data_IF_338915999339
#
_entry.id   IF_338915999339
#
_cell.length_a   1.000
_cell.length_b   1.000
_cell.length_c   1.000
_cell.angle_alpha   90.00
_cell.angle_beta   90.00
_cell.angle_gamma   90.00
#
_symmetry.space_group_name_H-M   'P 1'
#
loop_
_entity.id
_entity.type
_entity.pdbx_description
1 polymer ?
#
# COMPACT_ATOMS: atom_id res chain seq x y z
N UNK A 1 8.13 3.80 13.27
CA UNK A 1 8.73 5.11 12.50
C UNK A 1 6.86 5.34 12.25
N UNK A 2 7.15 6.72 12.03
CA UNK A 2 5.19 7.48 11.92
C UNK A 2 5.12 7.67 10.43
N UNK A 3 4.38 6.78 10.02
CA UNK A 3 4.03 7.02 8.25
C UNK A 3 3.02 8.14 8.01
N UNK A 4 2.95 8.90 8.94
CA UNK A 4 1.80 9.71 8.14
C UNK A 4 1.64 10.54 6.75
N UNK A 5 2.63 10.40 6.20
CA UNK A 5 2.78 10.53 4.55
C UNK A 5 3.33 10.25 3.69
N UNK A 6 2.85 10.22 2.16
CA UNK A 6 3.12 9.39 1.28
C UNK A 6 4.26 9.87 1.20
N UNK A 7 5.37 10.49 1.14
CA UNK A 7 6.70 10.88 1.51
C UNK A 7 7.39 10.15 2.48
N UNK A 8 6.64 9.99 3.52
CA UNK A 8 6.89 8.86 4.85
C UNK A 8 7.34 7.59 4.84
N UNK A 9 5.88 7.15 4.01
CA UNK A 9 5.66 6.04 3.08
C UNK A 9 7.11 5.52 2.13
N UNK A 10 7.31 7.00 1.29
CA UNK A 10 8.44 6.08 0.42
C UNK A 10 9.53 6.12 1.15
N UNK A 11 10.15 7.04 2.17
CA UNK A 11 11.29 6.98 2.00
C UNK A 11 11.42 6.13 3.34
N UNK A 12 10.64 5.30 4.21
CA UNK A 12 10.40 3.92 4.84
C UNK A 12 10.94 2.82 3.97
N UNK A 13 10.36 2.76 2.72
CA UNK A 13 10.05 1.33 1.90
C UNK A 13 11.32 1.78 1.24
N UNK A 14 12.00 2.46 0.68
CA UNK A 14 13.13 3.07 -0.50
C UNK A 14 13.99 1.74 -0.47
N UNK A 15 14.74 1.57 1.05
CA UNK A 15 15.28 0.76 0.78
C UNK A 15 14.89 -1.12 0.40
N UNK A 16 14.13 -0.97 0.61
CA UNK A 16 12.79 -2.49 0.77
C UNK A 16 13.03 -2.65 -1.29
N UNK A 17 12.54 -1.28 -1.55
CA UNK A 17 12.10 -1.58 -3.22
C UNK A 17 12.98 -1.06 -4.49
N UNK A 18 13.90 -0.27 -3.71
CA UNK A 18 15.38 0.51 -4.87
C UNK A 18 15.39 -0.28 -5.83
N UNK A 19 15.75 -2.14 -5.46
CA UNK A 19 16.55 -2.95 -6.26
C UNK A 19 15.90 -3.51 -7.18
N UNK A 20 14.77 -3.84 -6.72
CA UNK A 20 13.75 -4.85 -7.09
C UNK A 20 13.18 -4.85 -8.43
N UNK A 21 13.55 -6.09 -9.06
CA UNK A 21 13.25 -6.26 -10.86
C UNK A 21 11.61 -6.49 -10.91
N UNK A 22 10.90 -7.07 -9.88
CA UNK A 22 9.89 -7.66 -9.62
C UNK A 22 8.64 -6.79 -9.12
N UNK A 23 7.38 -6.83 -9.09
CA UNK A 23 6.44 -6.19 -8.57
C UNK A 23 6.11 -6.29 -7.08
N UNK A 24 6.06 -5.94 -6.20
CA UNK A 24 5.84 -6.57 -5.32
C UNK A 24 5.17 -5.65 -4.04
N UNK A 25 3.46 -6.10 -3.34
CA UNK A 25 2.84 -5.54 -2.76
C UNK A 25 2.91 -5.56 -1.37
N UNK A 26 3.29 -4.40 -0.63
CA UNK A 26 3.25 -3.85 0.57
C UNK A 26 1.93 -3.79 1.66
N UNK A 27 1.43 -4.14 2.56
CA UNK A 27 0.74 -3.15 3.68
C UNK A 27 1.46 -3.07 5.04
N UNK A 28 0.54 -1.81 4.82
CA UNK A 28 1.43 -0.99 6.10
C UNK A 28 0.67 -0.81 7.13
N UNK A 29 0.61 -1.79 8.19
CA UNK A 29 -0.44 -1.53 8.87
C UNK A 29 -0.05 -0.74 10.24
N UNK A 30 -0.50 0.52 10.89
CA UNK A 30 -0.54 1.40 11.65
C UNK A 30 -1.71 1.53 12.91
N UNK A 31 -1.14 1.84 13.91
CA UNK A 31 -2.14 2.54 14.90
C UNK A 31 -2.81 4.14 14.73
N UNK A 32 -3.87 4.33 15.55
CA UNK A 32 -4.16 5.36 15.53
C UNK A 32 -3.28 6.88 15.29
N UNK A 33 -2.28 6.74 15.39
CA UNK A 33 -1.10 7.60 16.04
C UNK A 33 -0.46 7.96 14.62
N UNK A 34 -0.24 6.85 13.39
CA UNK A 34 0.50 6.67 12.26
C UNK A 34 1.75 5.85 12.77
N UNK A 35 1.94 5.40 13.93
CA UNK A 35 3.06 4.31 13.57
C UNK A 35 2.58 3.07 13.30
N UNK A 36 3.73 2.44 12.92
CA UNK A 36 3.78 1.65 12.26
C UNK A 36 4.06 0.57 13.15
N UNK A 37 3.38 -0.45 13.25
CA UNK A 37 2.91 -1.98 14.08
C UNK A 37 3.65 -3.10 13.28
N UNK A 38 3.54 -2.53 11.57
CA UNK A 38 4.11 -4.25 10.81
C UNK A 38 4.13 -3.53 9.59
N UNK A 39 4.77 -3.97 8.72
CA UNK A 39 4.97 -3.82 7.03
C UNK A 39 5.43 -5.24 6.66
N UNK A 40 4.21 -5.49 5.78
CA UNK A 40 4.22 -7.18 5.39
C UNK A 40 3.95 -7.15 4.04
N UNK A 41 4.72 -7.59 2.92
CA UNK A 41 4.42 -7.98 1.78
C UNK A 41 3.54 -9.05 1.60
N UNK A 42 2.69 -9.05 1.06
CA UNK A 42 1.29 -10.01 0.57
C UNK A 42 1.99 -10.13 -1.05
N UNK A 43 1.99 -9.56 -1.92
CA UNK A 43 2.14 -9.97 -3.10
C UNK A 43 3.57 -10.00 -3.49
N UNK A 44 3.62 -10.86 -4.71
CA UNK A 44 5.03 -10.74 -5.76
C UNK A 44 4.65 -11.01 -7.27
N UNK A 45 5.36 -10.03 -8.28
CA UNK A 45 4.86 -9.73 -9.07
C UNK A 45 3.86 -8.97 -9.48
N UNK A 46 2.85 -8.80 -10.64
CA UNK A 46 2.12 -7.93 -11.05
C UNK A 46 0.75 -8.35 -10.70
N UNK A 47 -0.29 -7.28 -10.52
CA UNK A 47 -1.48 -7.47 -9.98
C UNK A 47 -2.16 -8.37 -11.10
N UNK A 48 -1.96 -7.95 -12.53
CA UNK A 48 -2.81 -8.78 -13.75
C UNK A 48 -1.77 -10.63 -13.43
N UNK A 49 -0.98 -10.80 -12.76
CA UNK A 49 -0.57 -12.28 -12.82
C UNK A 49 -1.18 -12.84 -11.68
N UNK A 50 -1.48 -12.21 -10.31
CA UNK A 50 -1.67 -12.71 -9.30
C UNK A 50 -2.64 -11.67 -8.44
N UNK A 51 -4.37 -11.64 -8.54
CA UNK A 51 -5.53 -10.65 -7.95
C UNK A 51 -4.75 -10.99 -6.24
N UNK A 52 -4.79 -9.99 -5.44
CA UNK A 52 -4.25 -9.38 -4.14
C UNK A 52 -5.53 -10.12 -3.41
N UNK A 53 -5.72 -11.10 -2.76
CA UNK A 53 -6.75 -11.64 -1.82
C UNK A 53 -7.59 -10.71 -1.19
N UNK A 54 -8.34 -10.08 -0.60
CA UNK A 54 -8.81 -9.06 0.14
C UNK A 54 -8.92 -9.63 1.50
N UNK A 55 -9.73 -11.03 1.60
CA UNK A 55 -10.29 -11.66 2.59
C UNK A 55 -8.85 -11.67 3.68
N UNK A 56 -7.94 -12.21 2.72
CA UNK A 56 -6.34 -12.58 3.54
C UNK A 56 -5.66 -11.14 4.32
N UNK A 57 -5.51 -10.22 3.07
CA UNK A 57 -5.34 -9.35 3.99
C UNK A 57 -5.86 -8.58 4.95
N UNK A 58 -7.29 -8.93 5.24
CA UNK A 58 -7.90 -7.97 5.86
C UNK A 58 -7.81 -8.86 7.40
N UNK A 59 -7.98 -10.58 7.10
CA UNK A 59 -7.30 -11.18 8.52
C UNK A 59 -5.85 -10.52 9.02
N UNK A 60 -4.49 -10.56 8.23
CA UNK A 60 -3.57 -9.80 8.77
C UNK A 60 -3.79 -8.59 9.63
N UNK A 61 -4.92 -7.52 8.99
CA UNK A 61 -5.46 -6.59 9.62
C UNK A 61 -5.56 -6.16 10.55
N UNK A 62 -6.50 -6.90 10.67
CA UNK A 62 -7.40 -7.33 12.32
C UNK A 62 -7.11 -7.94 13.06
N UNK A 63 -6.02 -8.98 12.37
CA UNK A 63 -5.13 -10.06 13.42
C UNK A 63 -4.23 -9.00 14.29
N UNK A 64 -3.72 -7.93 13.61
CA UNK A 64 -2.89 -6.94 14.34
C UNK A 64 -3.32 -6.20 14.84
N UNK A 65 -4.96 -5.88 15.22
CA UNK A 65 -5.22 -4.62 16.00
C UNK A 65 -4.84 -3.21 14.81
N UNK A 66 -5.07 -3.31 13.63
CA UNK A 66 -4.60 -2.06 12.95
C UNK A 66 -6.06 -1.41 12.78
N UNK A 67 -5.61 -0.26 13.30
CA UNK A 67 -6.64 0.91 12.40
C UNK A 67 -6.44 2.34 11.71
N UNK A 68 -5.36 1.62 11.06
CA UNK A 68 -5.07 2.92 9.71
C UNK A 68 -4.36 1.90 8.93
N UNK A 69 -4.69 1.85 7.11
CA UNK A 69 -3.77 0.47 6.72
C UNK A 69 -3.42 1.48 5.49
N UNK A 70 -2.49 1.35 5.16
CA UNK A 70 -1.66 1.71 4.18
C UNK A 70 -1.25 1.02 2.85
N UNK A 71 -1.53 0.80 1.29
CA UNK A 71 -0.66 -0.34 0.73
C UNK A 71 0.00 0.10 -0.41
N UNK A 72 0.91 -0.23 -0.68
CA UNK A 72 2.48 0.35 -1.46
C UNK A 72 2.69 -0.44 -2.13
N UNK A 73 3.10 -0.24 -3.54
CA UNK A 73 3.73 -1.06 -4.54
C UNK A 73 4.66 -0.30 -5.10
N UNK A 74 5.96 -1.01 -5.70
CA UNK A 74 7.08 -0.84 -6.51
C UNK A 74 6.41 -0.73 -8.04
N UNK A 75 7.17 -0.05 -8.78
CA UNK A 75 6.62 0.05 -10.48
C UNK A 75 8.41 0.02 -10.74
N UNK A 76 8.66 -1.20 -10.92
CA UNK A 76 10.39 -1.42 -11.74
C UNK A 76 11.06 -0.52 -12.84
N UNK A 77 9.38 -0.28 -13.60
CA UNK A 77 9.92 0.19 -15.16
C UNK A 77 10.44 1.89 -14.33
N UNK A 78 9.96 2.21 -13.42
CA UNK A 78 10.20 3.72 -12.94
C UNK A 78 9.12 4.87 -13.32
N UNK A 79 7.94 4.39 -13.92
CA UNK A 79 6.91 4.94 -14.06
C UNK A 79 6.03 4.69 -13.19
N UNK A 80 5.74 6.07 -12.51
CA UNK A 80 4.75 6.00 -11.27
C UNK A 80 3.15 5.87 -11.40
N UNK A 81 2.83 6.03 -12.86
CA UNK A 81 1.48 5.96 -13.26
C UNK A 81 0.66 4.86 -13.02
N UNK A 82 -0.52 4.84 -12.09
CA UNK A 82 -1.38 4.11 -11.77
C UNK A 82 -1.86 3.04 -13.05
N UNK A 83 -1.68 1.63 -13.44
CA UNK A 83 -2.76 0.97 -13.84
C UNK A 83 -3.95 0.70 -13.31
N UNK A 84 -4.88 0.18 -14.39
CA UNK A 84 -6.09 0.10 -14.32
C UNK A 84 -6.47 -0.99 -13.24
N UNK A 85 -5.30 -2.19 -12.70
CA UNK A 85 -5.74 -3.11 -11.95
C UNK A 85 -5.42 -2.42 -10.57
N UNK A 86 -4.38 -1.47 -10.76
CA UNK A 86 -3.96 -0.65 -9.29
C UNK A 86 -5.34 0.41 -8.90
N UNK A 87 -6.16 0.82 -9.75
CA UNK A 87 -7.22 1.53 -9.32
C UNK A 87 -8.40 0.48 -8.87
N UNK A 88 -8.83 -0.55 -9.59
CA UNK A 88 -9.84 -1.54 -8.38
C UNK A 88 -8.92 -2.22 -7.63
N UNK A 89 -7.85 -2.21 -7.21
CA UNK A 89 -7.53 -2.80 -6.20
C UNK A 89 -7.50 -1.47 -4.92
N UNK A 90 -7.71 -0.59 -5.05
CA UNK A 90 -7.48 0.78 -4.80
C UNK A 90 -9.24 0.76 -3.91
N UNK A 91 -10.11 0.58 -4.83
CA UNK A 91 -11.39 0.64 -4.75
C UNK A 91 -12.15 -0.45 -3.69
N UNK A 92 -11.23 -1.66 -4.39
CA UNK A 92 -11.62 -2.73 -3.17
C UNK A 92 -11.38 -2.64 -1.79
N UNK A 93 -9.53 -2.41 -1.57
CA UNK A 93 -9.10 -1.63 -0.58
C UNK A 93 -10.35 -1.12 0.28
N UNK A 94 -10.09 -0.21 0.22
CA UNK A 94 -10.93 1.44 0.53
C UNK A 94 -12.60 0.41 0.66
N UNK A 95 -12.92 -0.14 0.11
CA UNK A 95 -14.95 -0.07 0.64
C UNK A 95 -14.60 -1.75 1.50
N UNK A 96 -13.13 -2.18 1.89
CA UNK A 96 -12.76 -3.27 3.28
C UNK A 96 -13.05 -2.35 4.08
N UNK A 97 -12.20 -1.55 4.17
CA UNK A 97 -11.94 -0.36 5.27
C UNK A 97 -12.87 0.04 5.77
N UNK A 98 -13.89 0.67 5.04
CA UNK A 98 -14.71 1.53 5.50
C UNK A 98 -15.76 0.69 6.05
N UNK A 99 -16.22 -0.53 5.23
CA UNK A 99 -16.47 -1.78 6.04
C UNK A 99 -16.37 -1.92 7.96
N UNK A 100 -14.93 -2.08 7.78
CA UNK A 100 -14.16 -2.31 9.25
C UNK A 100 -13.64 -1.74 9.67
N UNK A 101 -14.44 -0.02 9.57
CA UNK A 101 -13.97 1.01 9.88
C UNK A 101 -12.69 1.34 10.12
N UNK A 102 -11.51 1.37 9.07
CA UNK A 102 -10.51 0.81 9.33
C UNK A 102 -10.31 2.28 8.37
N UNK A 103 -9.86 3.68 8.79
CA UNK A 103 -8.86 4.44 7.91
C UNK A 103 -7.79 4.23 6.59
N UNK A 104 -8.50 3.85 5.87
CA UNK A 104 -7.25 3.89 4.26
C UNK A 104 -6.45 4.74 4.42
N UNK A 105 -5.52 5.17 4.98
CA UNK A 105 -4.62 6.24 4.65
C UNK A 105 -4.08 6.62 3.50
N UNK A 106 -3.53 5.77 2.74
CA UNK A 106 -3.24 5.37 0.88
C UNK A 106 -2.62 4.55 0.48
N UNK A 107 -2.65 4.82 -0.51
CA UNK A 107 -2.25 3.60 -2.12
C UNK A 107 -1.09 4.15 -2.73
N UNK A 108 0.31 4.04 -2.36
CA UNK A 108 1.58 4.95 -3.11
C UNK A 108 2.06 3.51 -4.04
N UNK A 109 2.40 4.38 -5.26
CA UNK A 109 3.41 3.40 -6.38
C UNK A 109 4.44 4.42 -6.01
N UNK A 110 5.44 3.35 -5.85
CA UNK A 110 6.79 3.64 -5.38
C UNK A 110 8.01 3.25 -6.68
N UNK A 111 8.72 3.82 -6.95
CA UNK A 111 9.93 3.53 -7.58
C UNK A 111 11.01 4.36 -7.33
N UNK A 112 12.69 4.19 -7.79
CA UNK A 112 13.68 4.44 -7.53
C UNK A 112 13.40 6.09 -8.04
N UNK A 113 13.34 7.00 -6.94
CA UNK A 113 13.32 8.43 -7.27
C UNK A 113 11.92 9.56 -6.99
N UNK A 114 11.24 8.65 -7.29
CA UNK A 114 9.82 8.65 -7.22
C UNK A 114 8.51 8.15 -6.61
N UNK A 115 7.15 8.84 -6.54
CA UNK A 115 6.19 8.52 -6.12
C UNK A 115 4.84 8.77 -6.34
N UNK A 116 3.92 8.03 -6.66
CA UNK A 116 2.53 8.49 -6.73
C UNK A 116 1.67 8.19 -5.49
N UNK A 117 0.67 8.92 -4.72
CA UNK A 117 0.28 9.34 -3.78
C UNK A 117 -1.04 9.16 -4.41
N UNK A 118 -2.54 8.09 -4.16
CA UNK A 118 -3.74 7.99 -4.31
C UNK A 118 -4.31 9.54 -3.65
N UNK A 119 -3.49 9.71 -2.43
CA UNK A 119 -4.44 10.42 -1.69
C UNK A 119 -4.14 11.96 -2.13
N UNK A 120 -2.59 11.94 -2.41
CA UNK A 120 -2.22 13.63 -2.72
C UNK A 120 -2.73 13.56 -3.81
N UNK A 121 -3.31 12.75 -4.53
CA UNK A 121 -4.03 13.18 -6.49
C UNK A 121 -5.49 13.02 -6.07
N UNK A 122 -5.88 13.11 -4.71
CA UNK A 122 -7.64 13.39 -4.50
C UNK A 122 -8.26 11.83 -4.78
N UNK A 123 -7.79 10.53 -5.26
CA UNK A 123 -8.12 9.80 -5.86
C UNK A 123 -8.35 8.58 -4.94
N UNK A 124 -8.70 8.75 -3.68
CA UNK A 124 -9.00 8.29 -2.40
C UNK A 124 -10.06 8.15 -1.87
#
# INVERSE_FOLDING_TARGET
>A
PLLNSAEAIYNYMYTTIQDLDIEEGWILMMKQNFRLIEAKRISIGGLTMAPIDIRLMMKEVLMKNTTILAFCHNHPSGNTSPSHEDDLLTTRIRKACELLSIHFADHVVLTDGKYYSYREEGRL
#
